data_IF_091686820795
#
_entry.id   IF_091686820795
#
_cell.length_a   1.000
_cell.length_b   1.000
_cell.length_c   1.000
_cell.angle_alpha   90.00
_cell.angle_beta   90.00
_cell.angle_gamma   90.00
#
_symmetry.space_group_name_H-M   'P 1'
#
loop_
_entity.id
_entity.type
_entity.pdbx_description
1 polymer ?
#
# COMPACT_ATOMS: atom_id res chain seq x y z
N UNK A 1 39.86 28.74 3.51
CA UNK A 1 40.47 28.93 4.70
C UNK A 1 40.16 27.67 5.54
N UNK A 2 40.96 26.40 5.36
CA UNK A 2 40.83 25.30 6.37
C UNK A 2 40.56 25.73 8.09
N UNK A 3 39.39 25.27 8.83
CA UNK A 3 39.55 25.59 10.21
C UNK A 3 40.33 24.18 10.93
N UNK A 4 41.25 24.57 11.70
CA UNK A 4 41.77 23.42 12.60
C UNK A 4 41.09 22.74 13.22
N UNK A 5 41.17 21.22 12.87
CA UNK A 5 40.52 20.49 13.36
C UNK A 5 41.49 19.96 15.06
N UNK A 6 40.33 19.89 16.04
CA UNK A 6 41.23 19.79 17.50
C UNK A 6 40.43 17.98 17.66
N UNK A 7 41.29 17.37 17.62
CA UNK A 7 41.01 15.60 18.21
C UNK A 7 40.72 15.18 19.38
N UNK A 8 39.82 15.43 20.13
CA UNK A 8 39.95 14.89 21.50
C UNK A 8 39.72 13.37 21.63
N UNK A 9 40.47 12.44 22.56
CA UNK A 9 40.39 11.05 22.22
C UNK A 9 40.66 10.96 23.79
N UNK A 10 39.08 9.93 23.93
CA UNK A 10 38.63 9.44 25.05
C UNK A 10 39.41 8.35 25.60
N UNK A 11 40.00 8.19 26.44
CA UNK A 11 41.30 6.86 27.06
C UNK A 11 40.40 5.94 27.77
N UNK A 12 40.16 4.87 27.81
CA UNK A 12 39.40 4.32 28.55
C UNK A 12 40.21 3.98 29.82
N UNK A 13 39.83 4.48 31.07
CA UNK A 13 40.50 4.46 32.34
C UNK A 13 40.10 3.37 33.14
N UNK A 14 41.31 2.08 33.73
CA UNK A 14 41.37 1.50 34.24
C UNK A 14 40.98 1.57 35.88
N UNK A 15 40.91 2.44 36.36
CA UNK A 15 41.07 2.91 37.94
C UNK A 15 40.02 4.75 37.65
N UNK A 16 39.41 5.17 39.33
CA UNK A 16 38.57 6.54 39.18
C UNK A 16 39.87 7.63 39.45
N UNK A 17 40.41 8.55 38.30
CA UNK A 17 40.78 9.34 38.40
C UNK A 17 40.28 10.67 39.58
N UNK A 18 41.32 11.36 40.02
CA UNK A 18 41.27 12.27 41.37
C UNK A 18 41.27 13.64 40.17
N UNK A 19 40.36 14.48 39.92
CA UNK A 19 40.93 15.86 39.12
C UNK A 19 42.02 16.40 39.62
N UNK A 20 42.86 16.66 38.72
CA UNK A 20 44.20 17.29 39.29
C UNK A 20 44.25 18.85 38.61
N UNK A 21 45.84 19.43 38.95
CA UNK A 21 45.81 20.91 38.16
C UNK A 21 45.94 21.37 37.03
N UNK A 22 46.44 19.82 36.24
CA UNK A 22 46.48 19.83 34.85
C UNK A 22 45.39 19.42 34.04
N UNK A 23 44.43 18.87 34.87
CA UNK A 23 43.20 18.31 34.26
C UNK A 23 42.32 19.54 33.59
N UNK A 24 42.08 19.42 32.41
CA UNK A 24 41.10 20.58 31.75
C UNK A 24 39.55 20.02 32.10
N UNK A 25 38.49 20.87 32.47
CA UNK A 25 37.33 20.32 32.65
C UNK A 25 36.76 20.45 31.26
N UNK A 26 36.34 19.54 30.48
CA UNK A 26 35.64 19.12 29.51
C UNK A 26 33.78 19.15 29.74
N UNK A 27 33.24 20.24 29.16
CA UNK A 27 31.31 19.69 29.30
C UNK A 27 31.42 19.77 27.91
N UNK A 28 30.83 18.26 27.46
CA UNK A 28 30.24 18.00 26.63
C UNK A 28 28.58 18.13 26.36
N UNK A 29 28.53 19.09 25.97
CA UNK A 29 26.69 19.18 25.21
C UNK A 29 26.31 18.20 23.92
N UNK A 30 25.07 18.08 24.00
CA UNK A 30 24.45 17.74 22.20
C UNK A 30 23.98 18.96 21.97
N UNK A 31 23.38 18.74 20.35
CA UNK A 31 23.46 19.96 19.63
C UNK A 31 22.27 20.92 19.96
N UNK A 32 21.28 19.87 20.98
CA UNK A 32 20.73 20.96 21.68
C UNK A 32 20.61 21.68 22.67
N UNK A 33 21.68 21.86 23.10
CA UNK A 33 22.82 22.77 24.42
C UNK A 33 22.19 21.76 25.51
N UNK A 34 22.18 20.78 25.61
CA UNK A 34 21.51 19.71 27.11
C UNK A 34 22.60 19.36 27.12
N UNK A 35 23.39 19.41 28.80
CA UNK A 35 24.86 18.88 29.08
C UNK A 35 24.46 17.05 28.69
N UNK A 36 25.76 16.62 28.12
CA UNK A 36 25.51 15.13 27.65
C UNK A 36 26.17 14.31 29.08
N UNK A 37 24.97 13.93 29.38
CA UNK A 37 24.91 12.65 30.28
C UNK A 37 25.47 11.29 29.54
N UNK A 38 26.59 11.20 29.93
CA UNK A 38 27.29 9.88 29.60
C UNK A 38 27.05 8.59 30.10
N UNK A 39 26.02 7.70 29.60
CA UNK A 39 25.57 6.61 30.66
C UNK A 39 26.22 5.51 30.14
N UNK A 40 25.97 4.33 30.49
CA UNK A 40 26.68 3.05 29.61
C UNK A 40 25.29 2.88 29.50
N UNK A 41 24.36 3.22 28.78
CA UNK A 41 23.64 2.58 28.28
C UNK A 41 23.46 2.16 27.10
N UNK A 42 24.08 0.66 27.11
CA UNK A 42 23.37 -0.37 26.95
C UNK A 42 21.97 -0.04 26.33
N UNK A 43 21.41 -0.18 25.45
CA UNK A 43 20.13 0.08 25.18
C UNK A 43 19.43 -1.28 26.50
N UNK A 44 18.76 -0.07 27.62
CA UNK A 44 17.82 -0.68 28.07
C UNK A 44 17.00 -1.55 27.99
N UNK A 45 17.66 -3.23 28.14
CA UNK A 45 16.75 -3.80 27.68
C UNK A 45 15.45 -3.95 27.71
N UNK A 46 14.48 -4.00 27.22
CA UNK A 46 13.07 -4.06 27.19
C UNK A 46 12.59 -4.05 28.11
N UNK A 47 12.05 -3.60 28.97
CA UNK A 47 11.28 -4.13 30.34
C UNK A 47 10.19 -5.30 30.25
N UNK A 48 10.82 -5.95 31.51
CA UNK A 48 9.64 -7.33 31.53
C UNK A 48 8.08 -6.73 31.02
N UNK A 49 7.66 -8.15 30.49
CA UNK A 49 6.39 -7.99 30.01
C UNK A 49 6.00 -6.65 28.77
N UNK A 50 7.30 -5.81 28.29
CA UNK A 50 7.02 -4.62 27.36
C UNK A 50 6.47 -5.52 25.70
N UNK A 51 5.48 -5.29 25.10
CA UNK A 51 5.14 -5.35 24.07
C UNK A 51 5.69 -4.31 22.35
N UNK A 52 6.31 -4.95 21.96
CA UNK A 52 7.26 -4.63 20.73
C UNK A 52 5.61 -3.70 19.94
N UNK A 53 5.80 -2.99 19.72
CA UNK A 53 4.54 -2.48 18.34
C UNK A 53 4.46 -3.04 16.77
N UNK A 54 5.43 -4.39 16.92
CA UNK A 54 5.23 -4.71 15.46
C UNK A 54 4.24 -5.84 15.39
N UNK A 55 2.74 -4.73 14.77
CA UNK A 55 2.19 -5.57 14.13
C UNK A 55 2.50 -6.28 13.23
N UNK A 56 2.38 -7.65 13.44
CA UNK A 56 2.60 -8.19 11.93
C UNK A 56 1.67 -8.54 10.92
N UNK A 57 1.97 -7.56 9.92
CA UNK A 57 0.83 -7.34 9.06
C UNK A 57 -0.04 -9.04 8.69
N UNK A 58 -1.29 -8.87 8.86
CA UNK A 58 -1.67 -10.05 8.50
C UNK A 58 -2.85 -10.95 9.76
N UNK A 59 -3.13 -9.96 10.19
CA UNK A 59 -4.09 -10.93 12.00
C UNK A 59 -4.83 -11.40 11.26
N UNK A 60 -5.20 -12.79 11.50
CA UNK A 60 -6.82 -13.47 11.11
C UNK A 60 -7.11 -14.20 12.08
N UNK A 61 -7.84 -13.90 13.20
CA UNK A 61 -8.50 -14.46 14.17
C UNK A 61 -8.86 -15.85 14.38
N UNK A 62 -9.51 -16.41 12.76
CA UNK A 62 -9.78 -17.42 13.07
C UNK A 62 -8.48 -18.66 12.54
N UNK A 63 -7.21 -18.30 12.10
CA UNK A 63 -6.26 -19.23 11.81
C UNK A 63 -5.15 -18.88 13.31
N UNK A 64 -4.93 -17.92 14.09
CA UNK A 64 -3.96 -18.10 15.31
C UNK A 64 -2.55 -17.55 14.99
N UNK A 65 -2.80 -16.84 13.60
CA UNK A 65 -1.28 -16.62 12.80
C UNK A 65 -1.51 -14.94 13.09
N UNK A 66 -0.89 -14.02 14.49
CA UNK A 66 -1.03 -12.65 14.73
C UNK A 66 -0.47 -12.73 16.18
N UNK A 67 -0.20 -13.66 16.88
CA UNK A 67 0.50 -12.92 18.06
C UNK A 67 1.31 -11.89 18.28
N UNK A 68 1.68 -11.42 19.44
CA UNK A 68 2.44 -10.11 19.74
C UNK A 68 3.66 -10.82 20.61
N UNK A 69 4.74 -10.27 20.25
CA UNK A 69 5.79 -10.55 20.69
C UNK A 69 6.11 -10.19 22.19
N UNK A 70 5.99 -10.55 22.95
CA UNK A 70 6.19 -9.95 24.58
C UNK A 70 7.50 -10.29 25.59
N UNK A 71 8.22 -9.69 25.70
CA UNK A 71 9.58 -9.98 26.62
C UNK A 71 9.36 -10.50 28.24
N UNK A 72 9.62 -11.75 28.16
CA UNK A 72 9.72 -12.58 29.00
C UNK A 72 9.64 -12.00 30.62
N UNK A 73 8.96 -12.35 31.08
CA UNK A 73 9.12 -11.73 32.57
C UNK A 73 10.68 -12.27 33.67
N UNK A 74 11.05 -12.65 33.21
CA UNK A 74 12.86 -13.07 33.72
C UNK A 74 13.66 -12.64 32.46
N UNK A 75 13.64 -12.02 31.47
CA UNK A 75 14.44 -11.20 30.69
C UNK A 75 15.11 -11.87 29.69
N UNK A 76 14.84 -13.14 30.03
CA UNK A 76 15.13 -14.21 28.75
C UNK A 76 15.41 -14.52 27.80
N UNK A 77 14.68 -13.44 27.20
CA UNK A 77 13.61 -13.95 25.74
C UNK A 77 12.73 -13.50 25.26
N UNK A 78 11.61 -13.90 24.61
CA UNK A 78 10.10 -13.28 24.10
C UNK A 78 9.37 -14.81 23.83
N UNK A 79 8.16 -13.95 24.37
CA UNK A 79 6.83 -15.36 24.39
C UNK A 79 5.72 -14.60 23.19
N UNK A 80 5.14 -15.37 22.27
CA UNK A 80 3.84 -15.45 21.58
C UNK A 80 2.78 -15.56 22.12
N UNK A 81 1.97 -13.96 22.42
CA UNK A 81 1.05 -14.15 23.61
C UNK A 81 -0.18 -13.58 22.55
N UNK A 82 -1.32 -14.10 22.57
CA UNK A 82 -2.53 -13.95 22.03
C UNK A 82 -2.95 -12.25 22.00
N UNK A 83 -3.41 -11.44 21.24
CA UNK A 83 -3.75 -9.89 21.70
C UNK A 83 -4.90 -9.92 22.17
N UNK A 84 -5.79 -11.42 22.13
CA UNK A 84 -7.10 -10.94 22.97
C UNK A 84 -7.44 -10.94 24.44
N UNK A 85 -6.24 -11.80 24.93
CA UNK A 85 -5.50 -11.27 26.76
C UNK A 85 -5.46 -9.84 27.01
N UNK A 86 -4.92 -9.44 26.28
CA UNK A 86 -4.67 -7.84 26.29
C UNK A 86 -5.69 -6.69 26.58
N UNK A 87 -6.88 -7.46 26.64
CA UNK A 87 -8.55 -6.83 26.42
C UNK A 87 -8.41 -5.83 27.81
N UNK A 88 -7.56 -5.39 28.17
CA UNK A 88 -7.19 -4.25 29.47
C UNK A 88 -7.74 -2.91 29.05
N UNK A 89 -6.44 -2.36 28.06
CA UNK A 89 -5.68 -0.88 27.63
C UNK A 89 -6.30 -0.45 26.63
N UNK A 90 -7.38 -0.79 26.00
CA UNK A 90 -7.56 0.00 24.82
C UNK A 90 -8.99 0.79 25.43
N UNK A 91 -9.64 1.66 25.43
CA UNK A 91 -10.79 2.85 25.81
C UNK A 91 -11.00 2.60 24.52
N UNK A 92 -12.42 2.38 24.99
CA UNK A 92 -13.70 1.38 23.70
C UNK A 92 -13.33 2.48 22.48
N UNK A 93 -13.40 1.55 21.23
CA UNK A 93 -12.82 2.36 19.92
C UNK A 93 -14.64 2.77 19.72
N UNK A 94 -14.72 4.11 19.93
CA UNK A 94 -15.67 4.77 19.59
C UNK A 94 -16.86 4.12 18.34
N UNK A 95 -17.84 3.96 18.35
CA UNK A 95 -18.93 2.92 17.13
C UNK A 95 -18.52 3.59 15.82
N UNK A 96 -18.07 3.11 14.95
CA UNK A 96 -17.87 3.22 13.38
C UNK A 96 -19.36 4.44 13.15
N UNK A 97 -18.78 5.18 12.48
CA UNK A 97 -20.15 6.15 12.17
C UNK A 97 -21.15 5.32 11.17
N UNK A 98 -21.93 5.64 11.01
CA UNK A 98 -23.50 5.07 10.09
C UNK A 98 -22.60 5.08 9.01
N UNK A 99 -22.92 4.15 8.13
CA UNK A 99 -22.58 3.77 6.46
C UNK A 99 -23.29 5.15 5.59
N UNK A 100 -22.50 5.77 5.20
CA UNK A 100 -22.95 6.69 4.18
C UNK A 100 -24.07 5.77 3.54
N UNK A 101 -25.03 6.90 2.83
CA UNK A 101 -26.58 6.94 2.05
C UNK A 101 -25.54 5.97 1.06
N UNK A 102 -26.11 5.08 0.35
CA UNK A 102 -26.02 4.46 -1.16
C UNK A 102 -26.32 5.38 -2.21
N UNK A 103 -25.46 5.55 -3.08
CA UNK A 103 -25.11 6.58 -3.99
C UNK A 103 -26.45 6.21 -5.01
N UNK A 104 -26.74 7.47 -5.62
CA UNK A 104 -28.16 7.26 -6.51
C UNK A 104 -27.72 6.52 -7.94
N UNK A 105 -28.82 5.90 -7.96
CA UNK A 105 -28.52 4.78 -9.69
C UNK A 105 -28.31 5.71 -10.33
N UNK A 106 -26.99 4.92 -11.14
CA UNK A 106 -26.95 6.09 -12.70
C UNK A 106 -28.27 6.25 -13.34
N UNK A 107 -28.19 7.24 -14.54
CA UNK A 107 -29.02 7.42 -15.35
C UNK A 107 -28.91 6.32 -16.06
N UNK A 108 -30.03 6.20 -16.73
CA UNK A 108 -29.84 5.12 -18.40
C UNK A 108 -29.93 5.89 -19.21
N UNK A 109 -28.66 5.27 -20.37
CA UNK A 109 -28.06 5.58 -21.31
C UNK A 109 -29.08 5.81 -22.24
N UNK A 110 -29.02 6.48 -23.33
CA UNK A 110 -29.92 7.19 -24.30
C UNK A 110 -30.35 5.82 -25.16
N UNK A 111 -31.40 6.01 -25.89
CA UNK A 111 -31.75 4.57 -27.25
C UNK A 111 -31.08 4.64 -28.22
N UNK A 112 -30.88 3.44 -28.20
CA UNK A 112 -29.79 3.20 -29.37
C UNK A 112 -30.69 3.99 -31.15
N UNK A 113 -29.91 4.31 -32.10
CA UNK A 113 -30.47 4.66 -33.49
C UNK A 113 -31.42 3.67 -33.65
N UNK A 114 -32.60 3.44 -34.67
CA UNK A 114 -33.49 2.70 -35.10
C UNK A 114 -32.80 1.96 -36.35
N UNK A 115 -33.05 0.91 -36.07
CA UNK A 115 -32.40 0.25 -37.32
C UNK A 115 -32.91 0.04 -38.42
N UNK A 116 -32.05 -0.22 -39.37
CA UNK A 116 -33.20 0.31 -41.14
C UNK A 116 -33.36 -0.93 -41.34
N UNK A 117 -34.94 -0.72 -42.27
CA UNK A 117 -35.07 -1.82 -42.91
C UNK A 117 -34.30 -2.16 -44.46
N UNK A 118 -34.84 -3.05 -45.02
CA UNK A 118 -34.31 -3.43 -46.64
C UNK A 118 -35.46 -3.15 -47.08
N UNK A 119 -35.68 -2.52 -48.17
CA UNK A 119 -36.52 -1.92 -49.33
C UNK A 119 -36.50 -2.81 -50.48
N UNK A 120 -35.56 -2.61 -51.33
CA UNK A 120 -35.03 -3.07 -52.27
C UNK A 120 -34.15 -4.42 -52.41
N UNK A 121 -33.90 -5.19 -53.39
CA UNK A 121 -32.73 -5.64 -53.90
C UNK A 121 -32.93 -5.84 -54.97
N UNK A 122 -31.43 -5.44 -56.03
CA UNK A 122 -31.04 -5.46 -57.24
C UNK A 122 -29.98 -6.64 -57.15
N UNK A 123 -29.85 -7.31 -58.20
CA UNK A 123 -28.55 -8.64 -58.55
C UNK A 123 -28.52 -8.52 -59.82
N UNK A 124 -26.64 -8.68 -59.80
CA UNK A 124 -26.07 -8.55 -61.04
C UNK A 124 -25.58 -9.45 -61.59
N UNK A 125 -26.43 -10.50 -62.74
CA UNK A 125 -26.04 -11.33 -63.37
C UNK A 125 -25.68 -11.59 -64.44
N UNK A 126 -24.29 -12.52 -65.15
CA UNK A 126 -23.57 -12.70 -66.47
C UNK A 126 -24.14 -12.83 -67.30
N UNK A 127 -23.75 -12.90 -68.48
CA UNK A 127 -24.08 -13.47 -69.98
C UNK A 127 -24.45 -14.91 -69.79
N UNK A 128 -24.30 -15.29 -68.60
CA UNK A 128 -24.90 -17.16 -68.29
C UNK A 128 -25.54 -17.01 -67.42
N UNK A 129 -26.14 -15.64 -66.60
CA UNK A 129 -27.29 -15.87 -65.73
C UNK A 129 -26.73 -16.37 -64.55
N UNK A 130 -25.18 -16.30 -64.22
CA UNK A 130 -24.81 -16.64 -63.07
C UNK A 130 -24.40 -15.08 -61.99
N UNK A 131 -24.84 -15.01 -60.98
CA UNK A 131 -25.12 -13.90 -60.04
C UNK A 131 -23.68 -13.38 -59.55
N UNK A 132 -23.11 -12.62 -59.82
CA UNK A 132 -21.82 -11.72 -59.84
C UNK A 132 -21.83 -10.41 -59.08
N UNK A 133 -22.81 -9.89 -58.80
CA UNK A 133 -23.06 -8.75 -57.30
C UNK A 133 -24.16 -8.70 -57.24
N UNK A 134 -24.58 -7.07 -56.73
CA UNK A 134 -25.81 -6.88 -56.11
C UNK A 134 -25.49 -5.55 -55.34
N UNK A 135 -26.64 -4.77 -54.85
CA UNK A 135 -27.18 -3.87 -54.33
C UNK A 135 -28.20 -3.85 -53.38
N UNK A 136 -27.82 -3.55 -52.32
CA UNK A 136 -28.96 -3.46 -51.49
C UNK A 136 -29.24 -2.00 -51.01
N UNK A 137 -30.88 -2.02 -50.99
CA UNK A 137 -31.83 -0.25 -50.37
C UNK A 137 -32.45 -0.35 -49.38
N UNK A 138 -31.81 0.57 -48.47
CA UNK A 138 -32.73 0.81 -47.07
C UNK A 138 -33.66 1.78 -47.20
N UNK A 139 -34.18 1.48 -46.06
CA UNK A 139 -35.20 2.38 -45.74
C UNK A 139 -35.01 3.72 -45.87
N UNK A 140 -33.91 4.51 -45.41
CA UNK A 140 -33.65 5.59 -45.48
C UNK A 140 -33.05 5.83 -47.48
N UNK A 141 -33.44 5.14 -48.07
CA UNK A 141 -32.93 5.16 -49.42
C UNK A 141 -31.02 5.85 -49.40
N UNK A 142 -30.44 4.93 -48.78
CA UNK A 142 -29.09 4.64 -48.73
C UNK A 142 -28.79 3.43 -49.12
N UNK A 143 -27.94 2.76 -49.97
CA UNK A 143 -27.37 1.93 -50.48
C UNK A 143 -25.81 1.60 -50.44
N UNK A 144 -26.12 -0.36 -50.30
CA UNK A 144 -24.84 -0.81 -49.86
C UNK A 144 -24.65 -1.79 -50.85
N UNK A 145 -23.08 -2.16 -52.10
CA UNK A 145 -22.90 -2.73 -52.42
C UNK A 145 -23.09 -4.69 -51.97
N UNK A 146 -23.57 -5.66 -52.38
CA UNK A 146 -23.65 -7.11 -51.89
C UNK A 146 -22.20 -7.71 -53.16
N UNK A 147 -20.99 -7.92 -52.49
CA UNK A 147 -20.25 -8.47 -53.00
C UNK A 147 -20.58 -10.14 -53.42
N UNK A 148 -20.18 -10.67 -54.56
CA UNK A 148 -20.29 -12.16 -54.71
C UNK A 148 -19.02 -12.00 -54.91
N UNK A 149 -18.41 -13.49 -54.32
CA UNK A 149 -16.82 -13.76 -54.69
C UNK A 149 -17.23 -15.13 -54.94
N UNK A 150 -16.77 -15.39 -56.22
CA UNK A 150 -16.73 -16.99 -56.74
C UNK A 150 -15.43 -17.39 -56.62
N UNK A 151 -15.17 -18.73 -55.87
CA UNK A 151 -14.21 -19.45 -55.93
C UNK A 151 -14.18 -20.19 -57.47
N UNK A 152 -13.44 -20.11 -58.51
CA UNK A 152 -12.68 -20.68 -59.64
C UNK A 152 -12.68 -22.08 -59.51
N UNK A 153 -13.75 -23.08 -59.93
CA UNK A 153 -13.41 -24.19 -60.49
C UNK A 153 -12.15 -25.05 -60.91
#
# INVERSE_FOLDING_TARGET
MGFPVQNLIVQKRTAKHRAGPLDAPVALYNPDGTPFAGGSDAPAAPAAGSLTPAMLNGYDASTGHGRIPQVRADGTGFDLIDPATLKGQKGDKGDPGAAGAKGATGATGPAGPAGKSVTAIALTADAAGKITGGTVTFSDKTTAAITVTTATA
#
